data_IF_390406900859
#
_entry.id   IF_390406900859
#
_cell.length_a   1.000
_cell.length_b   1.000
_cell.length_c   1.000
_cell.angle_alpha   90.00
_cell.angle_beta   90.00
_cell.angle_gamma   90.00
#
_symmetry.space_group_name_H-M   'P 1'
#
loop_
_entity.id
_entity.type
_entity.pdbx_description
1 polymer ?
#
# COMPACT_ATOMS: atom_id res chain seq x y z
N UNK A 1 -5.60 14.00 10.38
CA UNK A 1 -5.02 12.97 10.61
C UNK A 1 -3.29 12.74 10.72
N UNK A 2 -3.67 11.52 11.02
CA UNK A 2 -1.78 11.22 11.38
C UNK A 2 -1.89 9.52 9.96
N UNK A 3 -0.47 9.80 9.47
CA UNK A 3 -0.41 8.71 8.66
C UNK A 3 0.67 7.87 8.81
N UNK A 4 0.96 6.66 8.46
CA UNK A 4 2.14 5.80 8.37
C UNK A 4 1.87 5.10 7.84
N UNK A 5 3.08 4.57 6.41
CA UNK A 5 3.40 3.60 5.48
C UNK A 5 4.64 2.85 5.73
N UNK A 6 4.40 0.91 5.53
CA UNK A 6 5.03 0.59 5.69
C UNK A 6 5.31 -0.50 4.30
N UNK A 7 6.35 -1.01 4.07
CA UNK A 7 6.38 -2.40 3.68
C UNK A 7 5.54 -3.27 3.85
N UNK A 8 4.67 -3.84 2.50
CA UNK A 8 4.27 -5.02 3.06
C UNK A 8 4.18 -6.11 2.12
N UNK A 9 3.33 -7.33 2.28
CA UNK A 9 2.79 -8.50 1.35
C UNK A 9 4.26 -9.48 0.85
N UNK A 10 4.28 -9.90 -0.23
CA UNK A 10 5.06 -11.07 -0.38
C UNK A 10 6.33 -10.20 -0.30
N UNK A 11 7.53 -10.44 -0.15
CA UNK A 11 8.87 -9.32 -0.63
C UNK A 11 8.50 -8.32 -0.59
N UNK A 12 7.91 -7.50 0.33
CA UNK A 12 7.62 -6.37 0.38
C UNK A 12 7.24 -5.45 -0.70
N UNK A 13 6.39 -5.76 -1.85
CA UNK A 13 5.79 -5.89 -2.86
C UNK A 13 4.66 -4.53 -2.75
N UNK A 14 3.97 -4.75 -1.83
CA UNK A 14 3.00 -4.03 -1.43
C UNK A 14 3.32 -2.46 -0.09
N UNK A 15 2.27 -1.97 -0.26
CA UNK A 15 2.68 -1.19 1.25
C UNK A 15 1.36 -0.97 2.20
N UNK A 16 1.62 -1.23 3.10
CA UNK A 16 0.66 -0.58 3.90
C UNK A 16 0.64 0.56 4.80
N UNK A 17 -0.42 1.52 4.32
CA UNK A 17 -0.73 2.92 5.29
C UNK A 17 -2.17 2.60 6.17
N UNK A 18 -1.74 3.01 7.37
CA UNK A 18 -2.54 3.00 8.58
C UNK A 18 -2.51 4.59 8.79
N UNK A 19 -3.99 5.14 8.61
CA UNK A 19 -4.04 6.75 8.60
C UNK A 19 -5.19 6.54 9.83
N UNK A 20 -4.63 7.42 11.30
CA UNK A 20 -5.73 7.73 12.37
C UNK A 20 -6.47 9.10 12.11
N UNK A 21 -7.70 9.06 12.80
CA UNK A 21 -8.75 10.08 12.74
C UNK A 21 -8.09 10.71 14.53
N UNK A 22 -8.95 11.52 14.63
CA UNK A 22 -8.96 12.67 15.89
C UNK A 22 -8.79 11.46 16.94
N UNK A 23 -7.80 10.90 18.10
CA UNK A 23 -8.60 10.51 19.68
C UNK A 23 -9.53 11.12 20.22
N UNK A 24 -11.16 10.36 20.69
CA UNK A 24 -12.16 10.85 21.25
C UNK A 24 -11.46 11.24 23.30
N UNK A 25 -12.16 11.20 23.42
CA UNK A 25 -12.28 11.37 25.10
C UNK A 25 -11.61 10.32 25.60
N UNK A 26 -12.79 9.43 25.36
CA UNK A 26 -12.38 7.53 25.98
C UNK A 26 -10.83 7.27 25.73
N UNK A 27 -10.37 8.18 24.37
CA UNK A 27 -9.10 7.67 24.26
C UNK A 27 -9.25 6.60 22.92
N UNK A 28 -9.96 6.31 22.45
CA UNK A 28 -10.57 5.21 20.84
C UNK A 28 -9.97 6.53 19.88
N UNK A 29 -9.53 5.84 18.84
CA UNK A 29 -9.77 6.50 17.45
C UNK A 29 -10.15 6.06 15.92
N UNK A 30 -10.47 6.27 14.91
CA UNK A 30 -11.06 5.89 13.82
C UNK A 30 -9.34 5.28 12.95
N UNK A 31 -9.03 4.46 13.25
CA UNK A 31 -8.04 3.94 12.01
C UNK A 31 -8.62 3.61 10.77
N UNK A 32 -8.20 3.98 9.63
CA UNK A 32 -8.27 3.36 8.13
C UNK A 32 -6.75 2.72 7.98
N UNK A 33 -6.81 1.60 7.35
CA UNK A 33 -5.95 0.85 6.87
C UNK A 33 -6.04 0.22 5.46
N UNK A 34 -4.90 0.78 4.81
CA UNK A 34 -5.42 0.41 2.69
C UNK A 34 -4.03 -0.25 2.71
N UNK A 35 -4.23 -1.29 1.99
CA UNK A 35 -2.87 -2.11 1.57
C UNK A 35 -2.96 -2.07 -0.04
N UNK A 36 -1.75 -1.46 -0.66
CA UNK A 36 -1.54 -1.49 -1.90
C UNK A 36 -0.35 -1.78 -2.69
N UNK A 37 -0.62 -1.93 -4.20
CA UNK A 37 0.23 -2.29 -4.60
C UNK A 37 0.79 -0.42 -5.59
N UNK A 38 1.95 0.13 -4.89
CA UNK A 38 2.69 1.40 -5.40
C UNK A 38 2.46 1.32 -6.87
N UNK A 39 2.34 2.50 -7.32
CA UNK A 39 2.32 2.81 -8.71
C UNK A 39 4.34 2.45 -9.39
N UNK A 40 4.22 1.77 -10.33
CA UNK A 40 5.69 1.33 -10.76
C UNK A 40 5.53 1.65 -12.56
N UNK A 41 6.76 2.17 -12.88
CA UNK A 41 7.10 1.71 -14.22
C UNK A 41 8.38 0.84 -14.38
N UNK A 42 7.56 -0.09 -15.66
CA UNK A 42 8.61 -1.09 -15.45
C UNK A 42 9.27 -0.81 -17.37
N UNK A 43 10.19 -1.01 -17.64
CA UNK A 43 11.39 -0.90 -18.53
C UNK A 43 10.54 -1.22 -19.86
N UNK A 44 10.23 -1.12 -21.01
CA UNK A 44 9.60 -1.47 -22.20
C UNK A 44 10.50 -2.61 -22.72
N UNK A 45 10.01 -3.85 -22.80
CA UNK A 45 11.01 -4.71 -23.40
C UNK A 45 10.23 -5.23 -24.54
N UNK A 46 10.24 -5.64 -25.71
CA UNK A 46 10.08 -6.39 -27.02
C UNK A 46 10.78 -7.35 -27.32
N UNK A 47 10.00 -8.29 -27.74
CA UNK A 47 10.75 -9.71 -28.06
C UNK A 47 10.29 -10.22 -29.08
N UNK A 48 10.76 -10.48 -30.52
CA UNK A 48 10.66 -10.97 -31.68
C UNK A 48 11.08 -12.31 -32.17
N UNK A 49 10.55 -13.67 -32.37
CA UNK A 49 11.04 -14.84 -32.39
C UNK A 49 11.58 -14.83 -33.88
N UNK A 50 12.99 -14.22 -34.04
CA UNK A 50 13.32 -14.42 -35.77
C UNK A 50 13.13 -15.77 -36.17
N UNK A 51 12.83 -16.99 -35.90
CA UNK A 51 12.75 -18.28 -36.60
C UNK A 51 11.70 -18.36 -36.63
N UNK A 52 10.07 -18.24 -36.04
CA UNK A 52 8.92 -17.70 -36.34
C UNK A 52 8.04 -16.61 -36.45
N UNK A 53 8.24 -15.68 -37.44
CA UNK A 53 7.67 -13.97 -37.88
C UNK A 53 6.21 -14.49 -37.26
N UNK A 54 5.60 -15.66 -37.94
CA UNK A 54 3.93 -15.73 -37.18
C UNK A 54 3.59 -15.15 -36.51
N UNK A 55 4.58 -15.71 -34.74
CA UNK A 55 4.35 -15.07 -34.06
C UNK A 55 4.18 -14.24 -33.11
N UNK A 56 4.79 -13.06 -34.08
CA UNK A 56 4.63 -11.52 -33.47
C UNK A 56 5.57 -10.99 -32.93
N UNK A 57 5.50 -9.97 -32.46
CA UNK A 57 6.20 -9.24 -31.47
C UNK A 57 5.67 -8.98 -30.53
N UNK A 58 6.44 -9.56 -29.36
CA UNK A 58 5.50 -9.56 -27.78
C UNK A 58 6.24 -8.49 -26.98
N UNK A 59 5.79 -7.13 -26.31
CA UNK A 59 6.32 -6.15 -25.49
C UNK A 59 5.64 -6.75 -24.17
N UNK A 60 6.33 -6.77 -23.00
CA UNK A 60 6.01 -6.45 -21.69
C UNK A 60 6.92 -5.41 -20.98
N UNK A 61 6.36 -4.67 -19.88
CA UNK A 61 6.22 -3.60 -19.15
C UNK A 61 4.98 -2.00 -19.49
N UNK A 62 6.20 -0.98 -19.07
CA UNK A 62 5.14 -0.04 -19.13
C UNK A 62 4.60 0.29 -17.69
N UNK A 63 4.39 1.45 -17.48
CA UNK A 63 3.32 2.12 -16.20
C UNK A 63 2.32 1.60 -16.07
N UNK A 64 2.27 1.16 -14.18
CA UNK A 64 1.16 0.50 -13.43
C UNK A 64 0.94 1.21 -13.04
N UNK A 65 -0.59 2.23 -12.93
CA UNK A 65 -0.55 2.67 -11.51
C UNK A 65 -1.29 1.98 -10.53
N UNK A 66 -0.85 2.80 -9.67
CA UNK A 66 -1.38 2.46 -7.84
C UNK A 66 -2.51 1.51 -7.77
N UNK A 67 -2.71 0.51 -7.42
CA UNK A 67 -3.82 -0.68 -6.95
C UNK A 67 -4.08 -0.99 -5.77
N UNK A 68 -4.79 -0.49 -5.17
CA UNK A 68 -5.77 -0.92 -3.72
C UNK A 68 -6.05 -2.20 -3.91
N UNK A 69 -5.62 -3.07 -2.94
CA UNK A 69 -5.75 -4.31 -2.70
C UNK A 69 -6.86 -4.94 -1.50
N UNK A 70 -6.91 -3.89 -0.42
CA UNK A 70 -7.51 -4.23 0.25
C UNK A 70 -8.11 -2.65 1.13
N UNK A 71 -9.19 -1.96 1.77
CA UNK A 71 -8.98 -1.16 2.43
C UNK A 71 -10.28 -1.02 3.68
N UNK A 72 -10.20 -0.94 4.49
CA UNK A 72 -10.70 -1.38 5.67
C UNK A 72 -10.90 -0.50 7.07
N UNK A 73 -11.99 0.28 7.41
CA UNK A 73 -12.01 1.45 8.40
C UNK A 73 -12.61 0.73 9.75
N UNK A 74 -12.16 0.64 10.74
CA UNK A 74 -12.38 0.94 12.08
C UNK A 74 -12.01 0.65 13.08
N UNK A 75 -12.68 0.67 14.59
CA UNK A 75 -12.45 1.83 15.52
C UNK A 75 -11.36 0.69 16.78
N UNK A 76 -10.44 1.69 17.04
CA UNK A 76 -9.21 1.51 17.79
C UNK A 76 -9.32 2.07 19.15
N UNK A 77 -8.90 0.75 20.29
CA UNK A 77 -8.70 1.35 21.58
C UNK A 77 -7.29 1.12 22.05
N UNK A 78 -6.43 1.94 22.90
CA UNK A 78 -5.36 1.71 23.32
C UNK A 78 -4.89 0.45 23.61
N UNK A 79 -5.83 -0.22 23.78
CA UNK A 79 -5.74 -2.07 24.61
C UNK A 79 -5.58 -2.77 23.52
N UNK A 80 -6.87 -2.71 22.13
CA UNK A 80 -7.24 -3.42 21.14
C UNK A 80 -6.26 -3.05 19.84
N UNK A 81 -5.35 -2.05 19.97
CA UNK A 81 -4.09 -1.85 18.44
C UNK A 81 -3.16 -2.87 18.17
N UNK A 82 -3.57 -3.72 17.02
CA UNK A 82 -2.65 -4.62 16.69
C UNK A 82 -1.21 -4.96 17.22
N UNK A 83 -0.75 -5.72 17.54
CA UNK A 83 0.66 -5.94 17.57
C UNK A 83 1.29 -5.42 16.19
N UNK A 84 1.04 -5.53 15.17
CA UNK A 84 2.22 -5.35 14.10
C UNK A 84 1.44 -4.06 13.50
N UNK A 85 0.88 -2.95 14.27
CA UNK A 85 0.53 -1.46 14.26
C UNK A 85 1.27 -0.77 14.70
N UNK A 86 1.17 0.76 14.30
CA UNK A 86 1.33 1.38 15.39
C UNK A 86 0.58 1.94 16.60
N UNK A 87 0.99 2.72 17.72
CA UNK A 87 -0.16 3.36 18.61
C UNK A 87 -0.88 4.29 17.48
N UNK A 88 -1.84 5.24 18.63
CA UNK A 88 -2.53 6.67 17.87
C UNK A 88 -1.97 7.88 17.11
N UNK A 89 -1.80 7.62 15.87
CA UNK A 89 -1.17 8.51 15.01
C UNK A 89 -1.53 10.04 14.98
N UNK A 90 -1.13 11.15 15.47
CA UNK A 90 -1.49 12.49 16.11
C UNK A 90 -1.89 13.20 14.41
N UNK A 91 -2.32 14.29 14.61
CA UNK A 91 -2.55 14.97 13.37
C UNK A 91 -1.23 15.71 12.74
N UNK A 92 -1.07 15.83 11.39
CA UNK A 92 0.12 15.53 10.63
C UNK A 92 1.06 15.02 10.87
N UNK A 93 1.28 13.68 11.54
CA UNK A 93 1.92 12.72 11.68
C UNK A 93 2.20 11.94 9.82
N UNK A 94 3.65 11.85 9.39
CA UNK A 94 3.52 10.94 7.90
C UNK A 94 5.36 10.63 7.98
N UNK A 95 4.75 8.75 8.25
CA UNK A 95 6.10 8.21 8.34
C UNK A 95 6.09 7.43 7.37
N UNK A 96 7.30 7.38 6.95
CA UNK A 96 7.67 6.25 5.68
C UNK A 96 8.46 5.34 6.14
N UNK A 97 8.33 4.09 6.43
CA UNK A 97 9.68 3.36 6.76
C UNK A 97 9.47 1.83 6.40
#
# INVERSE_FOLDING_TARGET
>A
MGCEVIHWGFLGNDRRKVCDGPKQSDGTWQRTRTVFTPERDTPVSCSSNPYHPENGTFCYGGYRPEAIQTQETYPVAPATVLPDEPGWLPPYTYNVL
#
